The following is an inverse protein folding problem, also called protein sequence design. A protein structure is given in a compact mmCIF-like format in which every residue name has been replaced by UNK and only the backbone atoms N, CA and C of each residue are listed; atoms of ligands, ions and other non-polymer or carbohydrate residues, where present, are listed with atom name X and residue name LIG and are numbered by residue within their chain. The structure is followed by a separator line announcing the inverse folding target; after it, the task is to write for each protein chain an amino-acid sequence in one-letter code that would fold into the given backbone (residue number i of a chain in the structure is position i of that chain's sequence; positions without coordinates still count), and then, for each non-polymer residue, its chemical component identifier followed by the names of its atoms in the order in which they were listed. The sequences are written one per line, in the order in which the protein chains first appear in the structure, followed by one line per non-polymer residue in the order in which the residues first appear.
data_IF_851628668778
#
_entry.id   IF_851628668778
#
_cell.length_a   1.000
_cell.length_b   1.000
_cell.length_c   1.000
_cell.angle_alpha   90.00
_cell.angle_beta   90.00
_cell.angle_gamma   90.00
#
_symmetry.space_group_name_H-M   'P 1'
#
loop_
_entity.id
_entity.type
_entity.pdbx_description
1 polymer ?
#
# COMPACT_ATOMS: atom_id res chain seq x y z
N UNK A 1 17.18 -12.46 12.45
CA UNK A 1 16.53 -11.95 11.38
C UNK A 1 17.20 -11.35 10.65
N UNK A 2 17.62 -10.42 9.52
CA UNK A 2 18.32 -9.25 9.01
C UNK A 2 17.57 -8.84 8.20
N UNK A 3 17.07 -7.69 7.93
CA UNK A 3 16.51 -7.02 7.08
C UNK A 3 17.25 -6.64 5.90
N UNK A 4 17.30 -7.08 4.87
CA UNK A 4 18.15 -6.57 3.65
C UNK A 4 16.50 -5.49 2.83
N UNK A 5 17.11 -4.16 3.03
CA UNK A 5 16.42 -2.94 2.72
C UNK A 5 17.28 -2.89 0.95
N UNK A 6 16.40 -3.05 0.00
CA UNK A 6 17.25 -2.73 -1.80
C UNK A 6 16.62 -1.17 -1.97
N UNK A 7 17.83 -0.14 -1.99
CA UNK A 7 17.41 1.75 -2.64
C UNK A 7 17.90 0.98 -3.75
N UNK A 8 16.56 1.11 -5.00
CA UNK A 8 16.97 1.58 -6.28
C UNK A 8 17.75 2.30 -6.49
N UNK A 9 19.18 2.33 -7.24
CA UNK A 9 19.97 3.61 -7.18
C UNK A 9 19.24 4.17 -8.25
N UNK A 10 18.63 4.02 -9.22
CA UNK A 10 17.74 4.50 -10.63
C UNK A 10 16.41 4.16 -10.32
N UNK A 11 15.68 5.10 -10.62
CA UNK A 11 13.90 4.36 -11.03
C UNK A 11 13.27 5.67 -11.87
N UNK A 12 12.95 4.82 -12.89
CA UNK A 12 12.86 5.69 -14.33
C UNK A 12 10.90 5.44 -14.75
N UNK A 13 10.12 6.11 -14.65
CA UNK A 13 9.14 6.22 -15.27
C UNK A 13 8.47 5.20 -16.11
N UNK A 14 7.73 4.28 -16.06
CA UNK A 14 7.05 3.11 -16.80
C UNK A 14 6.48 3.60 -17.85
N UNK A 15 5.69 5.11 -17.69
CA UNK A 15 5.10 5.83 -19.09
C UNK A 15 5.58 6.43 -19.79
N UNK A 16 7.48 6.80 -19.60
CA UNK A 16 8.39 7.51 -20.55
C UNK A 16 8.53 6.22 -21.74
N UNK A 17 7.95 6.13 -22.29
CA UNK A 17 8.28 5.23 -23.88
C UNK A 17 8.69 6.03 -24.29
N UNK A 18 10.57 6.66 -24.16
CA UNK A 18 11.04 6.89 -25.40
C UNK A 18 11.44 5.53 -25.75
N UNK A 19 10.99 4.94 -27.14
CA UNK A 19 11.42 3.68 -27.89
C UNK A 19 13.05 3.79 -28.47
N UNK A 20 13.99 3.08 -27.13
CA UNK A 20 15.00 3.06 -27.87
C UNK A 20 15.14 2.31 -29.32
N UNK A 21 15.95 2.86 -29.79
CA UNK A 21 15.86 2.79 -31.65
C UNK A 21 16.39 1.41 -31.13
N UNK A 22 16.64 0.68 -30.34
CA UNK A 22 17.53 -0.93 -30.70
C UNK A 22 16.58 -1.58 -29.70
N UNK A 23 15.77 -2.05 -29.11
CA UNK A 23 15.01 -2.47 -27.90
C UNK A 23 13.61 -2.44 -26.92
N UNK A 24 12.69 -3.13 -27.62
CA UNK A 24 11.43 -2.83 -27.04
C UNK A 24 10.95 -3.19 -25.53
N UNK A 25 10.01 -3.51 -25.26
CA UNK A 25 9.18 -3.65 -23.20
C UNK A 25 10.09 -5.09 -23.10
N UNK A 26 10.51 -6.00 -23.73
CA UNK A 26 10.82 -6.99 -23.43
C UNK A 26 12.34 -6.49 -23.11
N UNK A 27 13.49 -5.64 -22.97
CA UNK A 27 14.73 -5.33 -22.38
C UNK A 27 14.66 -4.80 -21.12
N UNK A 28 13.21 -4.27 -20.68
CA UNK A 28 13.04 -3.71 -19.17
C UNK A 28 12.96 -5.38 -18.41
N UNK A 29 11.78 -5.73 -19.06
CA UNK A 29 11.61 -6.92 -18.10
C UNK A 29 12.49 -8.15 -18.02
N UNK A 30 13.31 -8.29 -19.17
CA UNK A 30 14.89 -9.11 -19.16
C UNK A 30 15.65 -8.42 -18.08
N UNK A 31 15.72 -7.09 -18.29
CA UNK A 31 16.80 -6.21 -16.90
C UNK A 31 16.09 -6.71 -15.69
N UNK A 32 14.63 -6.63 -15.03
CA UNK A 32 13.97 -6.30 -14.13
C UNK A 32 14.35 -8.06 -13.78
N UNK A 33 14.36 -9.52 -14.61
CA UNK A 33 14.59 -10.43 -13.94
C UNK A 33 15.82 -10.80 -13.69
N UNK A 34 16.66 -10.29 -14.46
CA UNK A 34 18.40 -10.29 -14.09
C UNK A 34 18.65 -10.17 -13.15
N UNK A 35 17.94 -8.70 -12.58
CA UNK A 35 18.01 -8.09 -11.25
C UNK A 35 17.71 -8.66 -10.33
N UNK A 36 16.10 -9.77 -10.40
CA UNK A 36 15.84 -10.23 -9.16
C UNK A 36 16.41 -11.88 -9.12
N UNK A 37 17.35 -12.58 -10.40
CA UNK A 37 18.06 -13.58 -10.29
C UNK A 37 19.29 -13.21 -9.81
N UNK A 38 19.74 -12.10 -9.95
CA UNK A 38 21.38 -11.46 -9.12
C UNK A 38 20.74 -11.22 -7.47
N UNK A 39 19.80 -10.64 -6.98
CA UNK A 39 19.22 -10.79 -5.93
C UNK A 39 19.07 -11.90 -5.11
N UNK A 40 18.79 -13.14 -6.00
CA UNK A 40 18.54 -14.50 -4.72
C UNK A 40 19.66 -15.27 -5.22
N UNK A 41 20.47 -14.49 -5.66
CA UNK A 41 22.13 -15.62 -6.03
C UNK A 41 22.94 -14.64 -4.53
N UNK A 42 23.05 -13.69 -3.96
CA UNK A 42 23.24 -13.35 -2.75
C UNK A 42 23.28 -14.13 -1.99
N UNK A 43 22.71 -15.19 -1.45
CA UNK A 43 22.12 -16.44 -0.35
C UNK A 43 20.93 -16.72 -0.47
N UNK A 44 21.08 -17.99 0.36
CA UNK A 44 19.62 -18.79 0.43
C UNK A 44 18.53 -17.80 1.54
N UNK A 45 18.86 -16.87 1.87
CA UNK A 45 17.96 -16.11 2.84
C UNK A 45 17.40 -15.03 1.56
N UNK A 46 17.75 -14.85 0.76
CA UNK A 46 17.51 -13.28 -0.46
C UNK A 46 16.58 -14.15 -1.09
N UNK A 47 14.70 -13.78 -0.90
CA UNK A 47 13.96 -14.12 -1.86
C UNK A 47 13.14 -12.76 -2.52
N UNK A 48 13.10 -12.65 -3.93
CA UNK A 48 12.38 -11.44 -4.47
C UNK A 48 11.14 -12.43 -4.64
N UNK A 49 9.82 -11.84 -4.08
CA UNK A 49 9.14 -12.13 -4.52
C UNK A 49 7.94 -11.16 -5.21
N UNK A 50 6.65 -11.75 -6.29
CA UNK A 50 5.88 -10.34 -6.41
C UNK A 50 4.57 -10.57 -6.29
N UNK A 51 3.75 -10.12 -6.16
CA UNK A 51 2.68 -9.68 -5.72
C UNK A 51 1.49 -10.99 -6.37
N UNK A 52 0.61 -11.28 -6.12
CA UNK A 52 -0.69 -11.91 -6.45
C UNK A 52 -1.79 -11.79 -5.77
N UNK A 53 -2.98 -11.53 -6.77
CA UNK A 53 -4.04 -10.70 -6.18
C UNK A 53 -5.22 -12.01 -5.80
N UNK A 54 -5.10 -12.21 -4.27
CA UNK A 54 -6.12 -12.99 -3.57
C UNK A 54 -7.64 -12.83 -3.45
N UNK A 55 -8.05 -11.76 -3.24
CA UNK A 55 -9.26 -10.36 -3.38
C UNK A 55 -9.13 -10.39 -2.15
N UNK A 56 -10.73 -10.28 -1.55
CA UNK A 56 -10.91 -9.62 -0.16
C UNK A 56 -10.88 -7.85 -0.04
N UNK A 57 -10.63 -7.08 1.02
CA UNK A 57 -10.78 -5.75 1.29
C UNK A 57 -9.97 -5.26 1.82
N UNK A 58 -8.95 -5.94 2.19
CA UNK A 58 -8.25 -5.52 3.82
C UNK A 58 -6.64 -5.21 2.34
N UNK A 59 -6.30 -4.00 2.32
CA UNK A 59 -4.91 -3.89 1.52
C UNK A 59 -3.59 -4.75 2.04
N UNK A 60 -3.60 -4.75 3.31
CA UNK A 60 -2.87 -5.79 3.66
C UNK A 60 -2.86 -7.42 3.19
N UNK A 61 -4.55 -7.40 3.29
CA UNK A 61 -4.62 -9.29 2.43
C UNK A 61 -4.79 -9.30 0.96
N UNK A 62 -5.39 -8.68 0.02
CA UNK A 62 -5.63 -8.74 -0.82
C UNK A 62 -4.68 -9.00 -1.96
N UNK A 63 -3.21 -8.87 -1.54
CA UNK A 63 -2.32 -9.66 -2.28
C UNK A 63 -1.52 -10.55 -1.33
N UNK A 64 -1.32 -11.65 -1.91
CA UNK A 64 -0.54 -12.50 -1.77
C UNK A 64 1.48 -12.36 -2.14
N UNK A 65 2.26 -12.46 -1.42
CA UNK A 65 3.62 -13.18 -2.05
C UNK A 65 4.07 -13.90 -2.68
N UNK A 66 4.24 -14.09 -3.83
CA UNK A 66 4.68 -15.27 -4.44
C UNK A 66 6.16 -15.28 -5.02
N UNK A 67 7.38 -16.40 -4.83
CA UNK A 67 8.30 -16.39 -5.33
C UNK A 67 8.62 -16.20 -6.63
N UNK A 68 9.39 -15.17 -6.91
CA UNK A 68 9.75 -14.98 -8.44
C UNK A 68 9.99 -16.10 -9.70
N UNK A 69 10.36 -16.85 -8.42
CA UNK A 69 11.06 -18.36 -9.38
C UNK A 69 9.99 -19.38 -9.95
N UNK A 70 8.98 -19.11 -9.52
CA UNK A 70 7.71 -19.82 -9.81
C UNK A 70 6.58 -19.06 -10.63
N UNK A 71 7.20 -18.12 -11.23
CA UNK A 71 5.91 -17.67 -11.80
C UNK A 71 7.19 -16.72 -13.44
N UNK A 72 6.53 -17.01 -14.71
CA UNK A 72 7.38 -16.18 -15.94
C UNK A 72 7.22 -14.77 -15.81
N UNK A 73 7.85 -14.19 -15.37
CA UNK A 73 7.67 -12.50 -15.70
C UNK A 73 7.87 -12.34 -16.94
N UNK A 74 7.90 -13.03 -18.25
CA UNK A 74 8.30 -13.15 -19.86
C UNK A 74 6.70 -13.14 -20.44
N UNK A 75 5.91 -13.66 -19.45
CA UNK A 75 4.32 -14.07 -19.85
C UNK A 75 4.10 -12.63 -19.14
N UNK A 76 3.40 -11.57 -20.41
CA UNK A 76 3.03 -10.26 -19.82
C UNK A 76 0.95 -10.55 -19.43
N UNK A 77 0.91 -11.69 -19.97
CA UNK A 77 -0.73 -12.19 -20.00
C UNK A 77 -0.59 -13.00 -18.29
N UNK A 78 0.23 -13.70 -18.19
CA UNK A 78 -0.04 -14.50 -16.80
C UNK A 78 0.64 -13.16 -15.91
N UNK A 79 1.34 -12.53 -16.02
CA UNK A 79 1.84 -11.38 -15.11
C UNK A 79 0.51 -10.34 -14.95
N UNK A 80 -0.26 -9.96 -15.91
CA UNK A 80 -1.63 -8.73 -16.01
C UNK A 80 -2.40 -10.06 -14.72
N UNK A 81 -3.22 -11.37 -15.61
CA UNK A 81 -3.81 -12.27 -14.49
C UNK A 81 -3.62 -12.22 -12.97
N UNK A 82 -2.27 -12.51 -13.04
CA UNK A 82 -1.48 -13.04 -11.24
C UNK A 82 -1.70 -11.22 -10.38
N UNK A 83 -2.02 -10.57 -10.99
CA UNK A 83 -2.38 -9.29 -10.59
C UNK A 83 -4.24 -8.58 -10.27
N UNK A 84 -4.53 -9.44 -11.52
CA UNK A 84 -6.17 -8.40 -11.66
C UNK A 84 -7.03 -9.66 -11.42
N UNK A 85 -6.90 -10.90 -11.38
CA UNK A 85 -8.08 -12.24 -11.33
C UNK A 85 -7.34 -13.00 -10.07
N UNK A 86 -8.56 -13.15 -8.89
CA UNK A 86 -8.53 -13.91 -8.33
C UNK A 86 -10.29 -14.35 -7.46
N UNK A 87 -10.13 -15.43 -6.30
CA UNK A 87 -11.18 -15.84 -6.24
C UNK A 87 -12.24 -15.37 -5.07
N UNK A 88 -12.09 -13.72 -4.53
CA UNK A 88 -12.95 -13.30 -3.80
C UNK A 88 -13.17 -11.73 -3.80
N UNK A 89 -14.37 -11.51 -4.57
CA UNK A 89 -14.63 -10.07 -4.16
C UNK A 89 -13.98 -9.13 -5.80
N UNK A 90 -14.69 -8.55 -6.32
CA UNK A 90 -14.42 -7.73 -7.22
C UNK A 90 -13.41 -6.18 -6.63
N UNK A 91 -12.53 -6.15 -7.12
CA UNK A 91 -11.37 -4.82 -7.41
C UNK A 91 -12.45 -3.61 -6.87
N UNK A 92 -13.27 -3.00 -7.70
CA UNK A 92 -13.92 -1.92 -7.70
C UNK A 92 -15.17 -2.35 -6.72
N UNK A 93 -14.96 -1.94 -5.50
CA UNK A 93 -16.10 -2.17 -4.42
C UNK A 93 -16.15 -0.47 -3.89
N UNK A 94 -17.52 -0.30 -2.80
CA UNK A 94 -17.63 0.60 -2.13
C UNK A 94 -16.92 0.53 -0.94
N UNK A 95 -15.54 1.43 -0.97
CA UNK A 95 -14.87 1.18 0.37
C UNK A 95 -12.94 0.98 -0.13
N UNK A 96 -13.22 -0.05 -1.36
CA UNK A 96 -11.99 0.34 -2.09
C UNK A 96 -10.99 1.58 -1.89
N UNK A 97 -9.78 1.07 -1.72
CA UNK A 97 -8.68 2.46 -1.66
C UNK A 97 -8.56 3.02 -3.20
N UNK A 98 -8.50 3.80 -3.67
CA UNK A 98 -8.18 4.43 -5.03
C UNK A 98 -6.99 4.23 -5.38
N UNK A 99 -6.88 3.95 -6.79
CA UNK A 99 -5.27 4.13 -7.46
C UNK A 99 -4.84 5.84 -7.55
N UNK A 100 -3.49 5.39 -7.43
CA UNK A 100 -2.03 4.39 -7.24
C UNK A 100 -3.01 3.43 -6.17
N UNK A 101 -2.03 2.30 -6.25
CA UNK A 101 -1.53 1.69 -5.35
C UNK A 101 -0.72 1.63 -4.16
N UNK A 102 -0.56 1.92 -2.69
CA UNK A 102 0.41 2.06 -2.18
C UNK A 102 1.75 1.53 -2.28
N UNK A 103 3.05 2.16 -2.35
CA UNK A 103 4.36 1.40 -2.86
C UNK A 103 4.63 0.39 -1.48
N UNK A 104 4.38 1.18 -0.36
CA UNK A 104 4.91 0.02 0.33
C UNK A 104 3.68 0.01 2.17
N UNK A 105 3.26 -1.16 2.07
CA UNK A 105 2.06 -1.91 3.16
C UNK A 105 3.05 -2.14 4.01
N UNK A 106 2.37 -1.98 5.54
CA UNK A 106 2.53 -2.71 6.96
C UNK A 106 2.40 -4.04 6.79
N UNK A 107 3.46 -5.07 7.52
CA UNK A 107 3.29 -6.35 7.98
C UNK A 107 2.10 -5.85 9.05
N UNK A 108 3.30 -5.42 10.23
CA UNK A 108 2.31 -4.85 11.19
C UNK A 108 1.90 -3.50 11.33
N UNK A 109 0.82 -2.89 11.19
CA UNK A 109 1.00 -1.38 11.11
C UNK A 109 0.96 -0.99 12.39
N UNK A 110 1.94 0.25 12.77
CA UNK A 110 2.17 0.82 14.14
C UNK A 110 0.49 2.16 13.94
N UNK A 111 1.26 1.75 15.20
CA UNK A 111 -0.16 2.72 16.08
C UNK A 111 0.47 4.65 15.56
N UNK A 112 -0.37 5.25 15.72
CA UNK A 112 -0.84 6.49 14.92
C UNK A 112 -2.07 7.13 15.99
N UNK A 113 -1.38 8.68 16.03
CA UNK A 113 -2.46 9.55 16.39
C UNK A 113 -2.89 10.44 15.56
N UNK A 114 -4.14 11.28 14.84
CA UNK A 114 -4.22 11.91 14.43
C UNK A 114 -5.07 13.43 14.99
N UNK A 115 -4.82 13.65 14.97
CA UNK A 115 -5.40 15.39 15.95
C UNK A 115 -5.78 16.40 14.82
N UNK A 116 -6.10 17.25 15.53
CA UNK A 116 -6.93 18.75 14.86
C UNK A 116 -6.13 19.70 15.26
N UNK A 117 -6.37 20.88 14.32
CA UNK A 117 -5.70 21.83 14.90
C UNK A 117 -5.70 22.38 16.63
N UNK A 118 -6.69 21.75 17.63
CA UNK A 118 -6.66 22.13 18.32
C UNK A 118 -6.10 20.60 19.49
N UNK A 119 -5.54 20.10 18.88
CA UNK A 119 -4.84 18.89 19.67
C UNK A 119 -5.21 18.07 19.81
N UNK A 120 -7.02 18.07 19.22
CA UNK A 120 -8.06 16.98 20.39
C UNK A 120 -7.55 15.73 18.83
N UNK A 121 -7.81 14.74 19.19
CA UNK A 121 -8.09 13.35 18.45
C UNK A 121 -8.95 13.50 17.48
N UNK A 122 -8.59 13.19 15.98
CA UNK A 122 -9.68 13.25 15.16
C UNK A 122 -10.04 11.43 15.00
N UNK A 123 -11.86 11.51 15.14
CA UNK A 123 -12.24 10.23 15.26
C UNK A 123 -13.26 10.08 13.79
N UNK A 124 -13.89 8.94 13.55
CA UNK A 124 -15.33 8.87 12.59
C UNK A 124 -16.37 8.44 12.85
N UNK A 125 -17.24 9.35 12.47
CA UNK A 125 -18.76 9.26 13.40
C UNK A 125 -19.15 7.63 12.87
N UNK A 126 -20.44 7.50 13.51
CA UNK A 126 -21.36 6.60 12.73
C UNK A 126 -21.78 6.51 11.45
N UNK A 127 -22.22 7.99 10.85
CA UNK A 127 -22.27 8.29 8.89
C UNK A 127 -20.96 8.05 8.32
N UNK A 128 -19.66 7.75 8.49
CA UNK A 128 -18.23 7.61 7.82
C UNK A 128 -18.19 9.03 7.76
N UNK A 129 -18.42 9.92 8.50
CA UNK A 129 -17.42 11.07 8.32
C UNK A 129 -16.59 11.22 9.61
N UNK A 130 -15.23 12.29 9.10
CA UNK A 130 -14.62 13.25 9.83
C UNK A 130 -15.14 13.69 11.17
N UNK A 131 -14.70 13.52 12.25
CA UNK A 131 -15.24 14.80 13.38
C UNK A 131 -14.89 15.93 13.45
N UNK A 132 -13.58 16.14 12.91
CA UNK A 132 -12.87 17.07 12.43
C UNK A 132 -11.80 16.85 11.89
N UNK A 133 -11.24 18.41 11.22
CA UNK A 133 -9.96 18.26 10.45
C UNK A 133 -9.03 17.73 10.69
N UNK A 134 -8.53 16.93 10.02
CA UNK A 134 -6.94 16.35 10.85
C UNK A 134 -5.84 17.42 10.03
N UNK A 135 -5.45 17.44 11.08
CA UNK A 135 -3.83 18.44 11.06
C UNK A 135 -2.43 18.42 11.58
N UNK A 136 -2.19 16.85 12.19
CA UNK A 136 -1.32 16.47 12.59
C UNK A 136 -1.17 15.23 13.14
N UNK A 137 -0.61 14.68 12.33
CA UNK A 137 -0.45 13.13 12.76
C UNK A 137 0.84 12.32 13.11
N UNK A 138 0.72 11.71 13.95
CA UNK A 138 2.04 11.06 14.37
C UNK A 138 2.11 9.28 14.52
N UNK A 139 3.33 9.21 13.83
CA UNK A 139 3.41 7.55 13.48
C UNK A 139 4.77 7.35 14.46
N UNK A 140 5.05 6.46 14.78
CA UNK A 140 6.23 5.65 15.16
C UNK A 140 7.08 6.72 16.17
N UNK A 141 6.51 8.18 16.94
CA UNK A 141 7.29 9.02 17.39
C UNK A 141 7.62 9.71 16.38
N UNK A 142 7.31 9.99 14.92
CA UNK A 142 7.63 10.96 13.86
C UNK A 142 6.51 11.67 13.65
N UNK A 143 6.31 13.33 13.93
CA UNK A 143 4.86 14.01 13.35
C UNK A 143 5.26 14.63 12.08
N UNK A 144 3.81 14.73 11.80
CA UNK A 144 3.74 15.48 10.12
C UNK A 144 2.51 16.38 10.23
N UNK A 145 2.90 17.34 9.73
CA UNK A 145 1.62 18.43 9.04
C UNK A 145 1.27 17.64 8.38
N UNK A 146 -0.54 17.65 8.38
CA UNK A 146 -1.37 17.09 7.55
C UNK A 146 -1.67 18.40 6.19
N UNK A 147 -1.45 18.19 5.64
CA UNK A 147 -1.54 18.91 4.44
C UNK A 147 -3.01 19.10 3.27
N UNK A 148 -3.44 17.29 3.21
CA UNK A 148 -4.56 17.51 2.86
C UNK A 148 -4.84 15.88 3.11
N UNK A 149 -6.10 15.87 3.26
CA UNK A 149 -6.99 14.39 3.50
C UNK A 149 -8.20 13.84 2.32
N UNK A 150 -7.84 13.04 2.08
CA UNK A 150 -9.19 12.31 1.21
C UNK A 150 -9.59 10.94 1.76
N UNK A 151 -11.34 10.41 1.44
CA UNK A 151 -11.86 10.12 2.25
C UNK A 151 -12.64 10.52 3.24
N UNK A 152 -13.09 9.95 4.43
CA UNK A 152 -13.18 8.55 4.66
C UNK A 152 -13.49 7.28 3.61
N UNK A 153 -13.43 6.18 3.24
CA UNK A 153 -13.20 5.12 2.94
C UNK A 153 -13.99 4.18 3.84
N UNK A 154 -15.60 3.52 4.10
CA UNK A 154 -15.38 3.01 5.07
C UNK A 154 -15.42 1.49 4.93
N UNK A 155 -15.18 0.71 5.62
CA UNK A 155 -15.31 -0.85 5.12
C UNK A 155 -15.86 -1.73 6.43
N UNK A 156 -17.57 -1.89 6.03
CA UNK A 156 -18.09 -3.21 6.98
C UNK A 156 -18.04 -4.48 5.87
N UNK A 157 -17.46 -5.51 7.52
CA UNK A 157 -17.53 -6.65 6.96
C UNK A 157 -18.34 -7.69 8.26
N UNK A 158 -19.28 -8.52 7.34
CA UNK A 158 -20.11 -9.43 8.35
C UNK A 158 -21.06 -8.76 9.30
N UNK A 159 -21.10 -7.53 8.81
CA UNK A 159 -22.17 -6.94 9.41
C UNK A 159 -23.79 -7.57 9.83
N UNK A 160 -23.98 -8.76 9.47
CA UNK A 160 -25.05 -9.85 9.69
C UNK A 160 -24.20 -10.79 11.05
N UNK A 161 -22.79 -11.01 11.31
CA UNK A 161 -22.27 -11.61 12.65
C UNK A 161 -21.89 -11.13 13.10
N UNK A 162 -22.37 -11.22 14.49
CA UNK A 162 -21.97 -10.28 15.83
C UNK A 162 -20.80 -10.29 16.14
N UNK A 163 -20.04 -11.61 16.37
CA UNK A 163 -19.04 -12.40 16.37
C UNK A 163 -17.53 -11.67 15.32
N UNK A 164 -17.97 -11.78 14.15
CA UNK A 164 -17.44 -11.66 13.29
C UNK A 164 -17.53 -10.10 12.84
N UNK A 165 -17.87 -9.32 12.91
CA UNK A 165 -18.47 -8.13 12.58
C UNK A 165 -17.36 -6.99 12.82
N UNK A 166 -16.62 -6.40 11.41
CA UNK A 166 -15.53 -5.78 11.03
C UNK A 166 -15.64 -4.26 10.92
N UNK A 167 -15.78 -3.27 11.45
CA UNK A 167 -15.69 -2.47 11.17
C UNK A 167 -14.82 -1.22 10.74
N UNK A 168 -13.72 -0.72 9.89
CA UNK A 168 -12.89 0.20 9.89
C UNK A 168 -13.27 0.78 8.81
N UNK A 169 -12.09 2.05 8.91
CA UNK A 169 -12.32 3.35 8.24
C UNK A 169 -10.82 3.95 7.37
N UNK A 170 -10.66 4.14 6.05
CA UNK A 170 -9.37 4.39 5.62
C UNK A 170 -9.37 5.75 5.43
N UNK A 171 -8.31 6.40 5.63
CA UNK A 171 -8.09 7.88 5.32
C UNK A 171 -6.59 7.86 4.88
N UNK A 172 -6.96 8.55 3.26
CA UNK A 172 -5.35 8.95 3.13
C UNK A 172 -4.99 10.11 3.49
N UNK A 173 -3.90 10.40 4.04
CA UNK A 173 -3.35 11.47 4.17
C UNK A 173 -1.77 12.32 3.66
N UNK A 174 -2.37 13.49 2.78
CA UNK A 174 -0.97 14.07 2.27
C UNK A 174 -0.23 14.61 3.60
N UNK A 175 0.82 14.52 3.88
CA UNK A 175 1.91 15.09 4.90
C UNK A 175 3.16 15.49 4.63
N UNK A 176 3.25 16.52 5.32
CA UNK A 176 4.28 17.06 5.47
C UNK A 176 5.53 17.09 6.83
N UNK A 177 6.67 16.39 6.82
CA UNK A 177 7.43 16.61 7.75
C UNK A 177 8.42 17.89 8.04
N UNK A 178 8.88 18.09 9.01
CA UNK A 178 9.49 18.97 9.53
C UNK A 178 10.50 19.41 8.69
N UNK A 179 11.33 18.75 7.80
CA UNK A 179 12.34 19.19 7.06
C UNK A 179 11.42 19.54 5.31
N UNK A 180 10.45 19.40 5.21
CA UNK A 180 9.34 20.00 4.19
C UNK A 180 9.12 19.06 2.97
N UNK A 181 9.29 17.82 3.22
CA UNK A 181 9.34 16.69 2.53
C UNK A 181 7.80 16.37 2.88
N UNK A 182 7.32 16.06 1.65
CA UNK A 182 5.80 15.12 1.45
C UNK A 182 6.23 13.89 1.39
N UNK A 183 4.78 13.37 1.52
CA UNK A 183 4.47 11.75 1.85
C UNK A 183 2.80 11.41 1.65
N UNK A 184 2.87 10.63 0.99
CA UNK A 184 1.54 10.15 1.52
C UNK A 184 1.43 8.88 2.15
N UNK A 185 0.68 8.91 3.63
CA UNK A 185 -0.11 7.86 4.00
C UNK A 185 -1.43 7.48 3.76
N UNK A 186 -1.13 6.12 3.72
CA UNK A 186 -3.30 5.01 3.80
C UNK A 186 -3.16 4.80 5.22
N UNK A 187 -3.61 5.70 6.40
CA UNK A 187 -4.12 5.55 7.67
C UNK A 187 -5.48 4.39 7.67
N UNK A 188 -5.65 3.77 8.61
CA UNK A 188 -6.41 2.67 9.23
C UNK A 188 -7.45 2.98 10.71
N UNK A 189 -8.32 3.02 10.59
CA UNK A 189 -9.25 3.24 12.00
C UNK A 189 -10.34 2.21 12.36
N UNK A 190 -9.91 1.32 13.37
CA UNK A 190 -10.47 0.58 14.15
C UNK A 190 -10.54 0.45 15.30
N UNK A 191 -12.01 0.41 15.81
CA UNK A 191 -12.17 0.56 17.35
C UNK A 191 -11.40 1.66 18.08
N UNK A 192 -11.76 2.61 17.75
CA UNK A 192 -10.93 4.14 17.74
C UNK A 192 -9.66 4.31 17.89
N UNK A 193 -8.80 3.13 17.75
CA UNK A 193 -7.38 3.08 17.19
C UNK A 193 -7.15 3.51 15.64
N UNK A 194 -5.99 4.16 15.53
CA UNK A 194 -5.42 4.80 14.37
C UNK A 194 -4.15 4.04 14.25
N UNK A 195 -4.07 3.61 12.84
CA UNK A 195 -2.77 2.34 12.62
C UNK A 195 -2.20 3.23 11.13
N UNK A 196 -0.70 3.17 10.88
CA UNK A 196 -0.49 3.33 9.43
C UNK A 196 -0.81 2.30 8.45
N UNK A 197 -1.38 1.90 7.85
CA UNK A 197 -1.33 0.64 6.96
C UNK A 197 -0.42 0.70 5.81
N UNK A 198 -0.09 1.76 4.62
CA UNK A 198 1.17 1.95 3.48
C UNK A 198 1.36 3.06 3.79
N UNK A 199 2.07 3.08 2.54
CA UNK A 199 3.01 4.51 2.20
C UNK A 199 3.44 4.68 0.69
N UNK A 200 3.07 5.86 0.08
CA UNK A 200 3.20 5.96 -1.35
C UNK A 200 4.28 7.08 -1.64
N UNK A 201 5.57 6.63 -0.66
CA UNK A 201 6.38 7.08 -0.66
C UNK A 201 7.58 6.75 -2.06
#
# INVERSE_FOLDING_TARGET
MVRVEFTPLETREVLVVQPLLWGGNEENTERAARAAAMASAVGEHVQVTVPRWEGGRDVATVYSQIPIALVDLSDQYESERRVNTGKGVARDWSGAVPRPSPASIAIVPPEATVLNKAGVPVGVTGRHELDAEPAVVTVSGHTYAVMRTAGPWPVEERWWDARRKRRHVRLQLLVQNKRGALRVFLMGLENHQWRLLARYD
#
